data_IF_114437562565
#
_entry.id   IF_114437562565
#
_cell.length_a   1.000
_cell.length_b   1.000
_cell.length_c   1.000
_cell.angle_alpha   90.00
_cell.angle_beta   90.00
_cell.angle_gamma   90.00
#
_symmetry.space_group_name_H-M   'P 1'
#
loop_
_entity.id
_entity.type
_entity.pdbx_description
1 polymer ?
#
# COMPACT_ATOMS: atom_id res chain seq x y z
N UNK A 1 -10.23 2.60 3.81
CA UNK A 1 -11.40 1.70 4.99
C UNK A 1 -12.96 2.38 4.32
N UNK A 2 -13.03 3.64 3.54
CA UNK A 2 -14.55 3.36 2.76
C UNK A 2 -13.45 2.44 1.33
N UNK A 3 -13.05 1.35 1.48
CA UNK A 3 -13.14 0.17 2.23
C UNK A 3 -12.11 -1.07 2.57
N UNK A 4 -12.73 -1.38 3.96
CA UNK A 4 -11.85 -2.63 4.25
C UNK A 4 -12.12 -3.44 3.05
N UNK A 5 -13.50 -3.86 2.21
CA UNK A 5 -13.65 -4.16 0.71
C UNK A 5 -12.91 -3.67 -0.77
N UNK A 6 -11.96 -2.61 -0.28
CA UNK A 6 -11.52 -1.55 -1.38
C UNK A 6 -9.82 -1.36 -0.93
N UNK A 7 -9.69 -1.61 0.15
CA UNK A 7 -8.00 -2.32 0.68
C UNK A 7 -8.29 -3.46 0.06
N UNK A 8 -9.12 -4.63 0.76
CA UNK A 8 -9.36 -5.72 -0.02
C UNK A 8 -9.53 -5.55 -2.09
N UNK A 9 -10.33 -5.20 -2.83
CA UNK A 9 -10.33 -4.73 -3.99
C UNK A 9 -8.88 -4.14 -4.81
N UNK A 10 -8.08 -3.62 -3.84
CA UNK A 10 -6.50 -3.00 -4.21
C UNK A 10 -5.52 -4.17 -3.88
N UNK A 11 -6.03 -5.21 -2.84
CA UNK A 11 -4.88 -5.99 -2.96
C UNK A 11 -5.64 -7.46 -4.06
N UNK A 12 -6.44 -7.29 -4.46
CA UNK A 12 -6.75 -8.34 -5.84
C UNK A 12 -6.55 -7.88 -7.46
N UNK A 13 -6.63 -7.20 -7.69
CA UNK A 13 -6.34 -6.29 -8.66
C UNK A 13 -5.13 -5.61 -9.35
N UNK A 14 -4.02 -6.14 -9.25
CA UNK A 14 -2.78 -6.34 -10.00
C UNK A 14 -2.80 -6.71 -11.10
N UNK A 15 -3.24 -6.19 -12.89
CA UNK A 15 -3.90 -7.44 -13.28
C UNK A 15 -2.04 -7.09 -14.56
N UNK A 16 -0.94 -7.62 -14.11
CA UNK A 16 -0.40 -8.04 -15.07
C UNK A 16 -0.62 -9.47 -15.22
N UNK A 17 -0.30 -10.23 -16.29
CA UNK A 17 -0.63 -11.29 -16.74
C UNK A 17 0.25 -12.27 -15.73
N UNK A 18 1.18 -11.74 -14.46
CA UNK A 18 1.87 -12.79 -13.40
C UNK A 18 1.23 -12.57 -12.53
N UNK A 19 0.67 -13.46 -11.69
CA UNK A 19 0.40 -13.31 -10.83
C UNK A 19 0.24 -12.12 -9.51
N UNK A 20 0.05 -11.90 -8.73
CA UNK A 20 0.26 -10.92 -7.80
C UNK A 20 1.17 -11.48 -6.70
N UNK A 21 2.78 -10.94 -6.32
CA UNK A 21 3.28 -11.80 -5.56
C UNK A 21 2.44 -11.63 -3.90
N UNK A 22 1.90 -12.55 -3.69
CA UNK A 22 1.74 -13.08 -2.30
C UNK A 22 2.15 -12.03 -1.19
N UNK A 23 3.32 -11.60 -1.40
CA UNK A 23 3.88 -11.29 -0.20
C UNK A 23 3.66 -9.06 -0.36
N UNK A 24 4.10 -8.71 -1.64
CA UNK A 24 3.53 -7.49 -1.68
C UNK A 24 1.70 -7.22 -1.07
N UNK A 25 1.22 -8.62 -1.84
CA UNK A 25 -0.15 -8.42 -1.35
C UNK A 25 -0.51 -8.52 -0.05
N UNK A 26 0.31 -9.40 0.62
CA UNK A 26 -0.27 -9.09 2.49
C UNK A 26 0.11 -8.17 2.90
N UNK A 27 1.69 -8.40 2.47
CA UNK A 27 1.99 -6.52 3.35
C UNK A 27 1.00 -5.20 3.11
N UNK A 28 0.83 -5.00 2.46
CA UNK A 28 -0.25 -4.21 1.80
C UNK A 28 -1.95 -3.83 2.91
N UNK A 29 -2.03 -5.74 2.83
CA UNK A 29 -3.29 -5.83 3.76
C UNK A 29 -2.55 -5.44 5.11
N UNK A 30 -2.22 -5.74 5.78
CA UNK A 30 -1.08 -5.77 7.49
C UNK A 30 -1.31 -4.02 7.45
N UNK A 31 -0.42 -3.96 6.70
CA UNK A 31 -0.25 -2.29 7.15
C UNK A 31 -1.64 -1.24 7.17
N UNK A 32 -2.62 -1.59 5.95
CA UNK A 32 -3.94 -1.44 6.25
C UNK A 32 -4.41 -1.42 7.57
N UNK A 33 -4.23 -2.97 8.24
CA UNK A 33 -5.22 -2.78 8.79
C UNK A 33 -4.64 -2.54 10.46
N UNK A 34 -3.65 -2.57 10.77
CA UNK A 34 -2.58 -1.82 11.71
C UNK A 34 -3.43 -0.26 11.72
N UNK A 35 -3.13 0.44 10.83
CA UNK A 35 -3.47 1.95 10.21
C UNK A 35 -4.41 1.93 10.53
N UNK A 36 -5.66 1.08 10.22
CA UNK A 36 -7.01 1.29 10.52
C UNK A 36 -7.36 0.79 12.04
N UNK A 37 -7.30 0.16 12.62
CA UNK A 37 -6.97 -0.29 14.04
C UNK A 37 -6.46 0.60 15.14
N UNK A 38 -5.02 1.48 14.38
CA UNK A 38 -4.88 2.43 15.27
C UNK A 38 -5.47 3.70 15.43
N UNK A 39 -6.13 4.28 13.90
CA UNK A 39 -7.20 5.22 14.21
C UNK A 39 -8.29 4.62 14.62
N UNK A 40 -9.13 3.78 14.76
CA UNK A 40 -10.05 3.36 15.31
C UNK A 40 -10.25 3.35 16.79
N UNK A 41 -8.84 2.93 17.22
CA UNK A 41 -8.61 3.25 18.87
C UNK A 41 -8.70 4.22 19.13
N UNK A 42 -7.76 5.23 18.59
CA UNK A 42 -7.55 6.65 18.66
C UNK A 42 -8.58 7.51 18.77
N UNK A 43 -9.44 7.22 17.74
CA UNK A 43 -10.98 7.54 17.55
C UNK A 43 -11.91 7.58 19.28
N UNK A 44 -11.60 5.75 19.46
CA UNK A 44 -12.61 5.63 20.55
C UNK A 44 -12.17 6.58 22.18
N UNK A 45 -11.08 6.44 22.49
CA UNK A 45 -9.77 7.56 23.45
C UNK A 45 -10.38 8.86 22.99
N UNK A 46 -10.32 9.35 21.84
CA UNK A 46 -10.50 10.94 22.21
C UNK A 46 -11.88 10.97 22.00
N UNK A 47 -13.34 10.41 21.61
CA UNK A 47 -14.22 9.97 22.41
C UNK A 47 -14.63 9.91 23.92
N UNK A 48 -13.73 9.29 24.33
CA UNK A 48 -13.74 9.18 26.01
C UNK A 48 -13.36 10.40 26.96
N UNK A 49 -12.07 10.85 25.60
CA UNK A 49 -11.78 12.19 26.02
C UNK A 49 -12.45 13.57 26.73
N UNK A 50 -13.47 13.69 25.19
CA UNK A 50 -14.70 14.48 25.28
C UNK A 50 -15.40 14.48 26.13
N UNK A 51 -16.35 12.86 26.41
CA UNK A 51 -16.42 13.34 27.54
C UNK A 51 -16.41 12.94 29.33
N UNK A 52 -14.92 13.19 29.24
CA UNK A 52 -14.29 13.51 30.50
C UNK A 52 -14.47 15.28 30.79
N UNK A 53 -14.09 15.86 29.40
CA UNK A 53 -14.14 17.24 29.48
C UNK A 53 -15.16 18.16 29.90
N UNK A 54 -16.10 17.02 30.02
CA UNK A 54 -17.60 17.75 30.38
C UNK A 54 -18.17 18.96 29.30
N UNK A 55 -19.29 18.44 29.08
CA UNK A 55 -20.29 19.34 27.87
C UNK A 55 -21.42 18.44 27.75
N UNK A 56 -22.55 19.09 27.19
CA UNK A 56 -24.22 18.39 25.90
C UNK A 56 -23.22 16.59 25.75
N UNK A 57 -24.63 16.03 25.89
CA UNK A 57 -24.48 14.77 25.47
C UNK A 57 -23.67 14.48 24.43
N UNK A 58 -23.18 13.62 23.73
CA UNK A 58 -22.94 13.29 22.69
C UNK A 58 -23.73 13.00 21.74
N UNK A 59 -23.48 13.76 20.41
CA UNK A 59 -24.77 12.89 19.19
C UNK A 59 -24.44 12.02 18.68
N UNK A 60 -23.28 11.32 18.93
CA UNK A 60 -23.11 9.68 18.25
C UNK A 60 -22.91 9.32 19.49
N UNK A 61 -22.96 7.66 19.24
CA UNK A 61 -22.87 6.85 20.64
C UNK A 61 -21.60 5.83 20.30
N UNK A 62 -20.46 5.60 21.25
CA UNK A 62 -19.53 4.94 20.71
C UNK A 62 -19.79 3.70 19.89
N UNK A 63 -20.83 3.19 20.19
CA UNK A 63 -21.18 2.16 18.68
C UNK A 63 -21.50 2.30 17.31
N UNK A 64 -21.26 3.81 17.59
CA UNK A 64 -20.84 4.13 15.36
C UNK A 64 -19.56 4.24 15.46
N UNK A 65 -18.56 4.18 16.53
CA UNK A 65 -17.15 4.29 15.91
C UNK A 65 -16.80 2.94 15.21
N UNK A 66 -17.67 1.90 15.67
CA UNK A 66 -17.34 0.42 14.98
C UNK A 66 -17.95 0.44 13.50
N UNK A 67 -19.51 0.33 14.01
CA UNK A 67 -21.00 0.15 13.15
C UNK A 67 -20.64 1.25 11.59
N UNK A 68 -20.03 2.68 11.95
CA UNK A 68 -19.94 3.72 11.03
C UNK A 68 -19.04 3.09 10.02
N UNK A 69 -18.04 1.97 10.20
CA UNK A 69 -17.16 1.77 9.50
C UNK A 69 -17.20 0.20 8.81
N UNK A 70 -18.33 -0.41 9.21
CA UNK A 70 -18.83 -1.67 8.72
C UNK A 70 -19.83 -1.45 7.08
N UNK A 71 -20.81 -0.25 7.81
CA UNK A 71 -21.83 -0.28 7.05
C UNK A 71 -21.19 0.80 5.71
N UNK A 72 -21.60 0.11 4.39
CA UNK A 72 -20.74 0.91 3.54
C UNK A 72 -21.51 2.76 3.16
N UNK A 73 -22.67 2.77 3.25
CA UNK A 73 -23.23 3.94 3.42
C UNK A 73 -22.73 5.15 4.20
N UNK A 74 -22.35 3.98 5.20
CA UNK A 74 -22.06 4.91 7.29
C UNK A 74 -21.01 4.80 6.95
N UNK A 75 -19.64 4.42 6.44
CA UNK A 75 -18.32 4.49 6.46
C UNK A 75 -18.05 6.03 5.69
N UNK A 76 -19.23 6.37 4.63
CA UNK A 76 -18.70 7.64 3.75
C UNK A 76 -18.67 8.68 4.44
N UNK A 77 -19.58 8.80 5.66
CA UNK A 77 -20.43 10.15 6.34
C UNK A 77 -19.76 10.14 7.62
N UNK A 78 -20.46 9.38 8.50
CA UNK A 78 -19.85 8.87 9.84
C UNK A 78 -18.58 9.33 10.31
N UNK A 79 -17.30 8.44 9.79
CA UNK A 79 -16.20 8.81 10.69
C UNK A 79 -15.93 10.39 10.32
N UNK A 80 -16.54 10.93 9.58
CA UNK A 80 -16.59 12.83 9.28
C UNK A 80 -17.03 13.63 10.12
N UNK A 81 -18.33 12.84 10.47
CA UNK A 81 -19.20 13.69 11.55
C UNK A 81 -18.72 13.04 12.77
N UNK A 82 -17.94 11.85 13.13
CA UNK A 82 -17.36 11.57 14.62
C UNK A 82 -16.57 12.73 14.76
N UNK A 83 -15.18 13.02 13.89
CA UNK A 83 -13.60 13.47 14.46
C UNK A 83 -14.51 14.90 13.51
N UNK A 84 -15.31 15.51 13.35
CA UNK A 84 -15.55 16.74 13.20
C UNK A 84 -16.15 17.17 14.49
N UNK A 85 -17.09 16.08 15.29
CA UNK A 85 -17.66 16.05 16.39
C UNK A 85 -16.36 16.45 17.55
N UNK A 86 -15.53 15.50 17.82
CA UNK A 86 -14.26 15.37 18.64
C UNK A 86 -13.40 16.94 18.41
N UNK A 87 -13.31 17.19 17.18
CA UNK A 87 -12.62 18.62 16.82
C UNK A 87 -13.00 19.45 17.39
N UNK A 88 -14.17 19.69 17.35
CA UNK A 88 -15.60 20.99 18.19
C UNK A 88 -15.82 21.09 19.31
N UNK A 89 -15.77 19.52 19.76
CA UNK A 89 -15.88 19.74 21.51
C UNK A 89 -14.69 19.84 22.30
N UNK A 90 -13.07 19.76 21.52
CA UNK A 90 -11.89 19.79 22.02
C UNK A 90 -11.55 21.31 22.03
N UNK A 91 -12.28 21.93 21.75
CA UNK A 91 -12.44 23.26 21.00
C UNK A 91 -10.91 23.43 20.58
N UNK A 92 -10.09 22.80 19.88
CA UNK A 92 -9.26 22.99 18.69
C UNK A 92 -9.37 24.23 18.17
N UNK A 93 -10.25 24.52 17.34
CA UNK A 93 -9.92 25.88 16.34
C UNK A 93 -11.93 25.93 16.60
N UNK A 94 -12.44 27.04 15.80
CA UNK A 94 -13.68 27.18 15.47
C UNK A 94 -13.95 26.55 14.46
N UNK A 95 -12.81 26.62 13.48
CA UNK A 95 -12.78 26.27 11.61
C UNK A 95 -12.46 24.88 11.92
N UNK A 96 -13.60 24.22 11.20
CA UNK A 96 -13.29 22.25 10.61
C UNK A 96 -12.77 22.15 9.70
N UNK A 97 -12.11 23.27 8.68
CA UNK A 97 -11.48 23.25 7.59
C UNK A 97 -10.26 21.81 7.65
N UNK A 98 -9.30 21.77 8.86
CA UNK A 98 -8.68 20.81 8.64
C UNK A 98 -9.68 19.61 8.34
N UNK A 99 -9.97 19.11 8.87
CA UNK A 99 -10.72 17.97 9.31
C UNK A 99 -11.57 17.63 7.68
N UNK A 100 -12.24 18.64 6.79
CA UNK A 100 -13.03 18.60 5.92
C UNK A 100 -11.99 18.61 4.67
N UNK A 101 -10.69 18.96 4.77
CA UNK A 101 -9.97 18.99 3.95
C UNK A 101 -9.59 17.29 4.04
N UNK A 102 -8.60 16.68 5.28
CA UNK A 102 -8.42 15.41 5.54
C UNK A 102 -9.79 14.66 4.75
N UNK A 103 -10.88 14.81 4.86
CA UNK A 103 -12.23 13.99 4.96
C UNK A 103 -12.49 13.74 3.15
N UNK A 104 -12.04 15.35 2.60
CA UNK A 104 -12.58 15.01 0.98
C UNK A 104 -11.10 14.82 0.22
N UNK A 105 -9.79 14.79 0.88
CA UNK A 105 -8.83 14.20 -0.06
C UNK A 105 -8.50 12.60 0.31
N UNK A 106 -9.50 12.05 1.48
CA UNK A 106 -8.97 11.04 2.01
C UNK A 106 -10.34 10.45 1.02
N UNK A 107 -11.51 10.40 1.14
CA UNK A 107 -13.09 10.24 0.20
C UNK A 107 -12.69 10.12 -1.28
N UNK A 108 -11.96 11.69 -1.98
CA UNK A 108 -12.03 11.85 -3.10
C UNK A 108 -11.06 10.14 -4.08
N UNK A 109 -9.78 10.27 -3.26
CA UNK A 109 -8.80 9.48 -3.37
C UNK A 109 -9.16 7.74 -3.28
N UNK A 110 -10.09 7.53 -2.64
CA UNK A 110 -11.03 6.37 -2.34
C UNK A 110 -11.71 5.74 -3.76
N UNK A 111 -12.62 7.03 -3.77
CA UNK A 111 -13.78 7.06 -4.80
C UNK A 111 -13.19 7.40 -6.19
N UNK A 112 -11.85 7.81 -6.13
CA UNK A 112 -11.15 8.00 -7.70
C UNK A 112 -10.00 6.64 -8.11
N UNK A 113 -9.64 5.74 -6.65
CA UNK A 113 -9.43 4.39 -6.92
C UNK A 113 -10.77 3.41 -7.64
N UNK A 114 -11.36 3.56 -6.64
CA UNK A 114 -12.28 1.97 -7.22
C UNK A 114 -12.80 3.02 -8.66
N UNK A 115 -13.09 4.06 -9.00
CA UNK A 115 -13.06 4.66 -10.43
C UNK A 115 -12.26 4.46 -11.30
N UNK A 116 -11.03 4.39 -11.09
CA UNK A 116 -9.85 3.90 -12.20
C UNK A 116 -9.36 2.53 -11.85
N UNK A 117 -10.66 1.49 -11.40
CA UNK A 117 -10.75 -0.11 -11.25
C UNK A 117 -11.21 -0.46 -12.38
N UNK A 118 -12.11 0.46 -13.01
CA UNK A 118 -12.88 0.29 -14.06
C UNK A 118 -12.37 0.71 -15.14
N UNK A 119 -11.57 1.23 -15.39
CA UNK A 119 -10.70 1.65 -16.45
C UNK A 119 -10.05 1.10 -17.15
N UNK A 120 -9.50 0.45 -18.35
CA UNK A 120 -8.46 0.09 -19.27
C UNK A 120 -7.21 0.01 -18.66
N UNK A 121 -6.21 -0.89 -18.35
CA UNK A 121 -4.74 -1.20 -17.94
C UNK A 121 -3.85 0.20 -18.16
N UNK A 122 -3.81 1.07 -18.82
CA UNK A 122 -2.90 2.41 -19.19
C UNK A 122 -3.29 3.51 -18.65
N UNK A 123 -4.56 3.28 -18.05
CA UNK A 123 -5.71 4.49 -17.78
C UNK A 123 -5.48 3.72 -16.25
N UNK A 124 -5.97 3.08 -16.15
CA UNK A 124 -5.80 2.98 -14.24
C UNK A 124 -4.59 2.76 -13.65
N UNK A 125 -3.69 2.45 -14.04
CA UNK A 125 -2.08 3.15 -13.88
C UNK A 125 -1.65 4.62 -13.48
N UNK A 126 -1.70 5.27 -15.02
CA UNK A 126 -2.09 6.38 -15.04
C UNK A 126 -2.62 7.61 -13.64
N UNK A 127 -3.57 6.71 -13.47
CA UNK A 127 -4.65 7.49 -12.40
C UNK A 127 -4.25 7.32 -11.01
N UNK A 128 -3.73 5.74 -11.01
CA UNK A 128 -2.97 5.53 -9.89
C UNK A 128 -1.91 6.50 -9.40
N UNK A 129 -0.95 7.02 -10.05
CA UNK A 129 0.08 7.76 -9.86
C UNK A 129 -0.28 8.68 -9.51
N UNK A 130 -1.33 9.47 -10.32
CA UNK A 130 -1.76 10.76 -9.94
C UNK A 130 -2.24 11.17 -8.66
N UNK A 131 -3.28 9.85 -7.86
CA UNK A 131 -3.78 9.73 -6.68
C UNK A 131 -2.86 9.89 -5.98
N UNK A 132 -1.43 9.12 -6.16
CA UNK A 132 -0.65 8.82 -4.68
C UNK A 132 -0.28 10.32 -3.59
N UNK A 133 -0.06 11.48 -4.64
CA UNK A 133 0.11 12.61 -3.55
C UNK A 133 -0.87 13.09 -2.70
N UNK A 134 -2.00 12.90 -3.27
CA UNK A 134 -3.52 13.01 -2.90
C UNK A 134 -3.95 12.46 -1.49
N UNK A 135 -3.53 10.96 -1.37
CA UNK A 135 -3.31 9.91 -0.47
C UNK A 135 -2.37 10.35 0.84
N UNK A 136 -1.30 10.49 0.36
CA UNK A 136 0.04 11.13 0.86
C UNK A 136 -0.62 12.16 1.71
N UNK A 137 -0.83 13.46 1.04
CA UNK A 137 -1.75 14.40 1.94
C UNK A 137 -2.56 14.08 2.51
N UNK A 138 -3.98 13.31 2.58
CA UNK A 138 -4.40 12.84 4.01
C UNK A 138 -4.10 12.33 4.56
N UNK A 139 -3.26 11.49 4.56
CA UNK A 139 -2.58 10.94 5.48
C UNK A 139 -1.98 11.96 6.34
N UNK A 140 -1.07 12.75 5.91
CA UNK A 140 -0.78 13.95 6.84
C UNK A 140 -1.31 15.08 7.49
N UNK A 141 -2.70 14.85 6.72
CA UNK A 141 -4.04 15.69 7.28
C UNK A 141 -4.66 14.79 8.40
N UNK A 142 -4.57 13.78 8.29
CA UNK A 142 -4.86 13.06 9.49
C UNK A 142 -3.86 13.19 10.41
N UNK A 143 -2.67 12.75 10.16
CA UNK A 143 -1.40 12.98 11.65
C UNK A 143 -1.85 14.34 11.95
N UNK A 144 -2.00 15.96 11.20
CA UNK A 144 -1.82 17.06 12.27
C UNK A 144 -2.74 17.04 12.82
N UNK A 145 -4.42 16.69 12.63
CA UNK A 145 -5.64 16.46 12.89
C UNK A 145 -5.80 15.60 14.52
N UNK A 146 -5.00 14.36 14.20
CA UNK A 146 -4.96 13.94 15.91
C UNK A 146 -3.89 15.03 16.38
N UNK A 147 -2.91 15.04 16.04
CA UNK A 147 -1.68 15.86 16.67
C UNK A 147 -2.42 16.74 17.30
N UNK A 148 -3.23 17.77 17.30
CA UNK A 148 -3.66 18.78 17.02
C UNK A 148 -5.19 18.79 18.74
N UNK A 149 -5.69 17.27 17.91
CA UNK A 149 -7.28 16.90 18.84
C UNK A 149 -6.16 17.06 20.00
N UNK A 150 -5.42 15.96 20.03
CA UNK A 150 -5.07 15.09 21.50
C UNK A 150 -4.14 16.18 22.32
N UNK A 151 -3.13 17.19 21.61
CA UNK A 151 -2.93 18.31 22.65
C UNK A 151 -4.29 19.25 22.83
N UNK A 152 -4.91 19.39 22.20
CA UNK A 152 -6.15 20.08 22.92
C UNK A 152 -6.64 19.32 24.08
N UNK A 153 -6.76 18.33 23.81
CA UNK A 153 -7.50 17.66 25.03
C UNK A 153 -6.68 17.27 26.01
N UNK A 154 -5.12 17.39 26.20
CA UNK A 154 -4.67 17.23 27.05
C UNK A 154 -4.19 18.08 27.97
N UNK A 155 -4.62 19.50 27.42
CA UNK A 155 -4.06 20.89 28.05
C UNK A 155 -6.17 21.54 29.06
N UNK A 156 -6.79 20.18 28.89
CA UNK A 156 -8.27 20.64 29.03
C UNK A 156 -8.51 19.73 30.23
N UNK A 157 -8.00 18.51 29.64
CA UNK A 157 -8.01 17.30 30.45
C UNK A 157 -8.16 17.78 32.51
N UNK A 158 -9.09 18.14 33.25
CA UNK A 158 -8.41 17.84 34.54
C UNK A 158 -7.40 17.05 35.02
N UNK A 159 -6.45 17.95 35.82
CA UNK A 159 -5.47 16.80 36.41
C UNK A 159 -5.59 15.83 37.12
N UNK A 160 -4.87 14.13 36.74
CA UNK A 160 -5.58 13.06 37.49
C UNK A 160 -5.96 13.67 38.66
N UNK A 161 -7.15 13.57 39.64
CA UNK A 161 -7.05 13.94 40.94
C UNK A 161 -5.88 12.77 41.70
N UNK A 162 -5.40 13.86 42.59
CA UNK A 162 -3.94 13.31 43.32
C UNK A 162 -4.86 12.20 43.81
N UNK A 163 -3.76 11.41 43.31
CA UNK A 163 -4.19 9.60 44.00
C UNK A 163 -3.38 9.70 45.13
N UNK A 164 -4.09 9.44 46.41
CA UNK A 164 -3.46 9.23 47.75
C UNK A 164 -2.99 8.24 47.75
N UNK A 165 -1.17 8.87 48.03
CA UNK A 165 -0.16 7.52 48.26
C UNK A 165 -0.89 6.20 48.61
N UNK A 166 -0.83 5.18 48.01
CA UNK A 166 -1.32 3.73 47.90
C UNK A 166 -1.37 3.05 49.31
N UNK A 167 -2.09 3.24 50.23
CA UNK A 167 -2.04 2.47 51.47
C UNK A 167 -2.61 1.29 50.84
N UNK A 168 -2.14 -0.07 50.10
CA UNK A 168 -2.63 -1.43 50.36
C UNK A 168 -3.04 -1.70 49.00
N UNK A 169 -3.67 -1.04 48.19
CA UNK A 169 -4.93 -1.31 47.39
C UNK A 169 -4.19 -1.75 45.81
N UNK A 170 -4.66 -3.19 45.77
CA UNK A 170 -3.96 -3.40 44.11
C UNK A 170 -4.93 -2.74 43.62
N UNK A 171 -4.07 -2.28 42.11
CA UNK A 171 -4.63 -1.34 41.49
C UNK A 171 -4.96 -2.58 40.31
N UNK A 172 -5.99 -2.79 39.95
CA UNK A 172 -6.35 -3.09 38.43
C UNK A 172 -5.38 -2.68 37.41
N UNK A 173 -4.16 -3.79 37.30
CA UNK A 173 -3.14 -3.74 36.12
C UNK A 173 -3.76 -3.45 34.81
N UNK A 174 -4.49 -3.24 34.29
CA UNK A 174 -5.13 -3.48 32.94
C UNK A 174 -4.88 -1.99 32.30
N UNK A 175 -4.79 -0.91 32.30
CA UNK A 175 -5.42 0.11 31.50
C UNK A 175 -3.77 0.85 31.43
N UNK A 176 -2.40 0.71 31.67
CA UNK A 176 -1.19 1.12 31.74
C UNK A 176 -0.31 0.24 30.76
N UNK A 177 -0.28 -1.17 30.76
CA UNK A 177 0.04 -2.19 30.10
C UNK A 177 -0.41 -1.70 28.47
N UNK A 178 -1.56 -1.14 28.64
CA UNK A 178 -1.87 -1.84 27.31
C UNK A 178 -1.28 -0.57 26.41
N UNK A 179 -0.74 0.73 26.94
CA UNK A 179 -0.10 1.65 25.88
C UNK A 179 1.08 1.36 25.16
N UNK A 180 1.70 1.01 26.19
CA UNK A 180 3.78 0.21 26.06
C UNK A 180 3.30 -1.32 25.38
N UNK A 181 2.50 -2.13 25.63
CA UNK A 181 2.71 -3.20 24.94
C UNK A 181 1.93 -2.87 23.53
N UNK A 182 0.97 -1.74 23.34
CA UNK A 182 0.61 -1.52 22.10
C UNK A 182 2.05 -0.95 21.00
N UNK A 183 2.66 0.09 21.81
CA UNK A 183 3.57 0.90 20.82
C UNK A 183 4.90 -0.33 20.72
N UNK A 184 4.83 -1.29 21.43
CA UNK A 184 5.67 -2.47 21.36
C UNK A 184 5.61 -3.56 20.25
N UNK A 185 4.38 -3.87 21.04
CA UNK A 185 3.49 -4.25 19.96
C UNK A 185 3.04 -4.21 18.55
N UNK A 186 3.14 -2.78 17.85
CA UNK A 186 2.98 -2.77 16.66
C UNK A 186 4.03 -2.33 16.17
N UNK A 187 5.29 -2.12 16.73
CA UNK A 187 6.24 -2.16 16.03
C UNK A 187 7.35 -3.54 16.13
N UNK A 188 6.71 -4.56 17.15
CA UNK A 188 7.33 -6.02 17.05
C UNK A 188 6.53 -6.69 15.94
N UNK A 189 5.24 -6.20 15.59
CA UNK A 189 4.40 -6.77 14.25
C UNK A 189 4.91 -6.29 13.23
N UNK A 190 5.63 -5.08 13.07
CA UNK A 190 5.93 -4.04 11.86
C UNK A 190 7.43 -5.04 11.97
N UNK A 191 8.14 -5.12 12.89
CA UNK A 191 9.24 -5.86 12.91
C UNK A 191 9.44 -7.37 12.30
N UNK A 192 8.64 -8.15 12.89
CA UNK A 192 8.12 -9.15 12.62
C UNK A 192 7.79 -9.51 11.58
N UNK A 193 7.24 -8.59 10.45
CA UNK A 193 6.67 -9.02 9.13
C UNK A 193 8.20 -8.18 8.11
N UNK A 194 8.59 -7.23 8.61
CA UNK A 194 9.66 -6.84 8.00
C UNK A 194 11.23 -7.66 8.36
N UNK A 195 11.33 -8.23 9.09
CA UNK A 195 12.00 -9.35 9.48
C UNK A 195 11.59 -11.14 8.73
N UNK A 196 10.16 -10.92 8.93
CA UNK A 196 9.59 -12.07 7.71
C UNK A 196 10.29 -11.81 6.40
N UNK A 197 9.65 -10.64 5.80
CA UNK A 197 10.15 -10.24 4.07
C UNK A 197 11.69 -10.56 4.41
N UNK A 198 12.62 -9.82 5.17
CA UNK A 198 13.99 -10.50 5.11
C UNK A 198 14.35 -11.68 5.05
N UNK A 199 13.66 -12.82 5.69
CA UNK A 199 13.79 -14.15 5.75
C UNK A 199 13.16 -14.95 4.50
N UNK A 200 12.12 -14.04 4.38
CA UNK A 200 11.45 -14.92 3.44
C UNK A 200 11.52 -14.49 1.72
N UNK A 201 12.85 -13.44 1.78
CA UNK A 201 13.51 -13.09 0.69
C UNK A 201 13.63 -14.88 0.04
N UNK A 202 13.13 -15.00 -0.90
CA UNK A 202 13.68 -16.35 -1.67
C UNK A 202 15.36 -15.47 -2.15
N UNK A 203 16.37 -16.58 -1.83
CA UNK A 203 17.23 -16.31 -1.73
C UNK A 203 17.54 -16.64 -3.67
N UNK A 204 17.85 -15.36 -4.52
CA UNK A 204 17.29 -14.95 -5.59
C UNK A 204 17.49 -16.40 -6.91
N UNK A 205 16.29 -17.02 -6.34
CA UNK A 205 16.17 -18.34 -8.07
C UNK A 205 17.92 -18.18 -8.60
N UNK A 206 18.90 -18.72 -7.51
CA UNK A 206 19.62 -19.24 -8.50
C UNK A 206 19.15 -19.80 -9.42
N UNK A 207 19.07 -19.35 -10.63
CA UNK A 207 19.04 -20.01 -11.94
C UNK A 207 19.57 -21.56 -11.67
N UNK A 208 19.04 -22.72 -11.80
CA UNK A 208 19.90 -23.89 -11.87
C UNK A 208 20.46 -24.40 -12.49
N UNK A 209 21.85 -24.23 -12.12
CA UNK A 209 22.88 -24.13 -13.43
C UNK A 209 22.59 -25.05 -14.38
N UNK A 210 22.08 -26.07 -14.35
CA UNK A 210 21.31 -27.39 -15.06
C UNK A 210 20.42 -26.56 -15.85
N UNK A 211 19.01 -25.66 -15.72
CA UNK A 211 18.38 -25.18 -16.41
C UNK A 211 19.26 -23.71 -17.50
N UNK A 212 20.23 -23.03 -17.33
CA UNK A 212 21.31 -22.41 -18.28
C UNK A 212 21.79 -23.53 -18.73
N UNK A 213 22.17 -24.30 -18.12
CA UNK A 213 22.96 -25.70 -19.25
C UNK A 213 22.15 -26.68 -20.20
N UNK A 214 20.91 -26.24 -19.42
CA UNK A 214 19.63 -26.93 -20.66
C UNK A 214 19.59 -26.21 -21.82
N UNK A 215 19.15 -24.42 -21.40
CA UNK A 215 19.18 -23.75 -22.44
C UNK A 215 20.12 -23.70 -23.30
N UNK A 216 21.35 -23.57 -22.53
CA UNK A 216 23.12 -23.37 -23.79
C UNK A 216 22.65 -24.69 -25.08
N UNK A 217 22.59 -25.69 -24.11
CA UNK A 217 22.61 -27.21 -24.88
C UNK A 217 21.69 -27.33 -26.06
N UNK A 218 20.32 -26.11 -25.74
CA UNK A 218 19.27 -26.12 -26.95
C UNK A 218 19.31 -25.46 -28.11
N UNK A 219 20.15 -24.19 -27.10
CA UNK A 219 20.89 -23.52 -28.18
C UNK A 219 22.07 -23.87 -28.84
N UNK A 220 22.80 -24.50 -28.75
CA UNK A 220 24.13 -24.75 -29.04
C UNK A 220 23.61 -26.25 -29.88
N UNK A 221 22.46 -26.68 -30.07
CA UNK A 221 21.89 -27.71 -31.18
C UNK A 221 21.32 -26.88 -32.50
N UNK A 222 20.68 -25.84 -32.08
CA UNK A 222 20.70 -25.13 -33.87
C UNK A 222 22.35 -24.79 -34.47
N UNK A 223 23.14 -25.66 -34.64
CA UNK A 223 23.63 -25.52 -34.94
C UNK A 223 24.07 -24.42 -36.43
N UNK A 224 23.65 -22.90 -36.34
CA UNK A 224 24.01 -21.90 -37.72
C UNK A 224 24.90 -22.64 -38.85
N UNK A 225 24.03 -22.90 -39.58
CA UNK A 225 24.96 -23.88 -40.85
C UNK A 225 25.78 -22.47 -41.52
N UNK A 226 26.93 -22.62 -41.41
CA UNK A 226 27.65 -21.48 -41.92
C UNK A 226 27.49 -21.07 -43.58
N UNK A 227 27.36 -22.71 -44.16
CA UNK A 227 27.34 -22.43 -45.47
C UNK A 227 26.60 -21.89 -46.11
N UNK A 228 25.29 -21.84 -45.45
CA UNK A 228 24.04 -21.33 -45.65
C UNK A 228 24.01 -19.66 -46.36
N UNK A 229 24.77 -18.58 -45.39
CA UNK A 229 24.89 -17.54 -45.54
C UNK A 229 25.87 -17.58 -46.92
N UNK A 230 26.58 -18.68 -47.26
CA UNK A 230 27.63 -18.24 -48.15
C UNK A 230 27.31 -18.93 -49.06
N UNK A 231 26.80 -19.88 -49.40
CA UNK A 231 26.25 -20.73 -50.41
C UNK A 231 25.01 -19.56 -51.85
N UNK A 232 24.09 -18.61 -50.41
CA UNK A 232 23.53 -17.34 -51.04
C UNK A 232 24.38 -16.66 -51.23
N UNK A 233 25.23 -15.86 -50.62
CA UNK A 233 26.39 -15.18 -50.90
C UNK A 233 26.69 -15.09 -52.55
N UNK A 234 27.19 -16.40 -52.50
CA UNK A 234 28.21 -16.97 -53.70
C UNK A 234 27.62 -16.82 -54.92
N UNK A 235 25.95 -17.24 -54.91
CA UNK A 235 25.21 -17.42 -56.10
C UNK A 235 24.63 -16.10 -56.47
N UNK A 236 24.68 -14.88 -55.42
CA UNK A 236 24.45 -13.53 -55.97
C UNK A 236 25.32 -12.80 -56.04
N UNK A 237 26.12 -12.58 -55.87
CA UNK A 237 27.18 -11.53 -56.07
C UNK A 237 28.65 -12.24 -56.87
N UNK A 238 29.16 -11.67 -58.07
CA UNK A 238 30.43 -12.03 -58.55
C UNK A 238 31.54 -11.84 -57.90
N UNK A 239 31.81 -10.69 -57.75
CA UNK A 239 32.82 -9.81 -56.83
C UNK A 239 33.19 -10.53 -55.42
N UNK A 240 34.36 -10.72 -55.40
CA UNK A 240 34.89 -11.16 -53.80
C UNK A 240 34.64 -10.10 -52.94
N UNK A 241 35.01 -9.08 -53.04
CA UNK A 241 34.13 -7.80 -51.65
C UNK A 241 33.15 -7.55 -51.58
N UNK A 242 31.76 -7.53 -52.65
CA UNK A 242 31.05 -7.80 -51.63
C UNK A 242 29.70 -8.97 -50.93
N UNK A 243 31.02 -9.77 -51.45
CA UNK A 243 30.38 -11.14 -50.75
C UNK A 243 30.94 -11.28 -49.31
N UNK A 244 32.26 -10.07 -49.36
CA UNK A 244 32.64 -10.65 -47.83
C UNK A 244 31.72 -9.76 -46.78
N UNK A 245 31.29 -8.59 -48.01
CA UNK A 245 30.04 -7.52 -47.10
C UNK A 245 29.24 -7.76 -46.43
N UNK A 246 28.29 -8.79 -47.62
CA UNK A 246 27.10 -9.13 -47.30
C UNK A 246 27.29 -10.19 -46.21
N UNK A 247 27.88 -11.10 -46.39
CA UNK A 247 28.31 -12.28 -45.01
C UNK A 247 28.34 -11.95 -43.90
N UNK A 248 29.19 -10.75 -43.66
CA UNK A 248 29.17 -9.73 -42.44
C UNK A 248 28.03 -9.19 -41.90
N UNK A 249 27.29 -8.63 -43.02
CA UNK A 249 25.76 -7.83 -42.55
C UNK A 249 24.77 -9.54 -42.38
N UNK A 250 24.88 -10.76 -43.24
CA UNK A 250 23.95 -11.74 -42.77
C UNK A 250 24.04 -12.14 -41.46
N UNK A 251 24.92 -11.98 -40.96
CA UNK A 251 25.29 -12.78 -39.36
C UNK A 251 25.10 -11.61 -38.49
N UNK A 252 25.18 -10.34 -38.42
CA UNK A 252 24.59 -9.52 -37.70
C UNK A 252 22.88 -9.29 -37.90
N UNK A 253 22.37 -9.28 -38.91
CA UNK A 253 21.35 -9.34 -38.90
C UNK A 253 20.41 -10.18 -38.19
N UNK A 254 21.43 -11.48 -38.55
CA UNK A 254 20.29 -12.75 -37.92
C UNK A 254 20.41 -12.27 -36.16
N UNK A 255 21.67 -12.19 -35.97
CA UNK A 255 22.30 -11.85 -34.43
C UNK A 255 21.09 -10.99 -34.24
N UNK A 256 20.74 -10.13 -34.45
CA UNK A 256 19.82 -9.05 -34.47
C UNK A 256 18.13 -9.61 -33.83
N UNK A 257 17.64 -10.73 -34.77
CA UNK A 257 16.67 -11.48 -35.03
C UNK A 257 16.35 -12.54 -33.81
N UNK A 258 17.43 -12.83 -33.52
CA UNK A 258 17.43 -13.46 -32.50
C UNK A 258 17.69 -13.36 -30.82
N UNK A 259 17.79 -12.10 -30.34
CA UNK A 259 17.33 -10.86 -29.40
C UNK A 259 15.94 -10.13 -29.49
N UNK A 260 15.05 -10.18 -30.44
CA UNK A 260 13.61 -10.13 -30.70
C UNK A 260 12.86 -11.05 -29.92
N UNK A 261 12.20 -10.29 -28.52
CA UNK A 261 11.20 -11.13 -28.14
C UNK A 261 9.93 -12.22 -28.88
N UNK A 262 10.21 -13.39 -28.68
CA UNK A 262 9.08 -13.97 -29.55
C UNK A 262 7.63 -13.49 -29.86
N UNK A 263 6.61 -13.77 -30.82
CA UNK A 263 5.77 -12.62 -31.35
C UNK A 263 5.21 -13.58 -30.27
N UNK A 264 3.99 -13.14 -29.24
CA UNK A 264 3.09 -13.88 -28.10
C UNK A 264 1.84 -14.25 -29.53
N UNK A 265 1.43 -15.14 -29.24
CA UNK A 265 0.61 -16.38 -30.37
C UNK A 265 -0.82 -15.36 -29.63
N UNK A 266 -1.55 -14.80 -30.04
CA UNK A 266 -3.12 -14.22 -29.88
C UNK A 266 -3.99 -15.23 -29.55
#
# INVERSE_FOLDING_TARGET
MVNLVGGFASIGFDLHGGRPDPASTLSRGVMTLVTALGFLWWQLRAYDNVDRMGGPPQRWTKGWNVLGYVVPIASFWVPYAMVREIWRRSAVAPSTRLVTAWWVAYAGGEIAGVASSAAGDHTALNISLALTPVRCAAGALAIAMIWRITYAQERRLPAPPAVPAPEGRQQPRNGRLTVVALLGGVGLLAAVVIAGLLLHHPASSATQPDEIEKAGRAYGQTTMDPDACDQEAAHRYSDSTDRLLFSAGCVESQANRLVAPAPTNP
#
